data_IF_666035974970
#
_entry.id   IF_666035974970
#
_cell.length_a   1.000
_cell.length_b   1.000
_cell.length_c   1.000
_cell.angle_alpha   90.00
_cell.angle_beta   90.00
_cell.angle_gamma   90.00
#
_symmetry.space_group_name_H-M   'P 1'
#
loop_
_entity.id
_entity.type
_entity.pdbx_description
1 polymer ?
#
# COMPACT_ATOMS: atom_id res chain seq x y z
N UNK A 1 16.06 4.82 14.72
CA UNK A 1 17.20 5.25 13.31
C UNK A 1 18.17 6.08 13.21
N UNK A 2 17.99 7.29 13.01
CA UNK A 2 19.37 8.44 12.38
C UNK A 2 19.87 8.31 13.92
N UNK A 3 20.34 7.86 15.20
CA UNK A 3 21.45 7.55 16.02
C UNK A 3 22.47 6.28 16.18
N UNK A 4 22.22 5.38 14.82
CA UNK A 4 22.02 4.59 14.68
C UNK A 4 22.91 4.57 13.08
N UNK A 5 22.05 5.34 12.32
CA UNK A 5 23.17 5.48 11.32
C UNK A 5 24.00 6.75 11.26
N UNK A 6 24.17 7.56 11.91
CA UNK A 6 25.29 8.67 12.60
C UNK A 6 26.20 8.27 13.46
N UNK A 7 26.29 7.17 14.15
CA UNK A 7 27.43 6.18 14.72
C UNK A 7 28.28 5.19 13.71
N UNK A 8 27.36 4.61 12.79
CA UNK A 8 27.95 3.82 11.55
C UNK A 8 28.15 4.65 10.67
N UNK A 9 28.44 5.51 10.37
CA UNK A 9 29.04 6.28 9.47
C UNK A 9 29.68 7.51 9.79
N UNK A 10 30.51 7.12 10.79
CA UNK A 10 32.02 7.35 11.88
C UNK A 10 32.79 6.50 11.41
N UNK A 11 32.57 5.71 10.53
CA UNK A 11 33.77 4.85 9.86
C UNK A 11 33.08 4.62 8.48
N UNK A 12 33.73 4.31 7.63
CA UNK A 12 33.37 4.17 6.02
C UNK A 12 32.55 3.07 5.88
N UNK A 13 31.74 3.62 5.03
CA UNK A 13 30.19 2.58 5.42
C UNK A 13 30.05 1.83 3.44
N UNK A 14 29.18 1.14 3.33
CA UNK A 14 28.74 0.71 1.64
C UNK A 14 27.44 2.33 1.77
N UNK A 15 27.68 2.28 0.02
CA UNK A 15 26.70 3.48 -0.57
C UNK A 15 24.95 3.43 -0.37
N UNK A 16 24.46 2.05 -0.56
CA UNK A 16 23.10 1.98 0.50
C UNK A 16 22.82 2.52 2.00
N UNK A 17 23.89 2.23 2.68
CA UNK A 17 23.76 2.83 4.06
C UNK A 17 23.89 4.30 4.38
N UNK A 18 24.66 5.41 3.35
CA UNK A 18 24.56 6.95 3.30
C UNK A 18 23.04 6.81 2.98
N UNK A 19 22.97 6.28 1.38
CA UNK A 19 21.44 6.38 1.44
C UNK A 19 20.04 6.07 2.35
N UNK A 20 20.21 5.29 2.83
CA UNK A 20 19.18 5.31 4.67
C UNK A 20 19.21 6.31 5.20
N UNK A 21 20.60 6.87 5.75
CA UNK A 21 20.54 7.53 6.48
C UNK A 21 19.73 8.96 5.77
N UNK A 22 20.19 9.02 4.86
CA UNK A 22 19.74 10.41 4.05
C UNK A 22 17.85 10.65 4.32
N UNK A 23 17.33 9.24 3.37
CA UNK A 23 16.15 9.34 4.07
C UNK A 23 15.28 9.26 5.04
N UNK A 24 16.09 8.63 6.38
CA UNK A 24 15.45 8.90 7.76
C UNK A 24 16.17 10.66 7.97
N UNK A 25 17.03 10.99 7.92
CA UNK A 25 17.30 12.48 7.70
C UNK A 25 15.95 13.48 7.12
N UNK A 26 15.78 13.03 6.02
CA UNK A 26 14.40 13.42 5.23
C UNK A 26 13.17 13.57 6.44
N UNK A 27 13.13 12.23 6.34
CA UNK A 27 11.78 12.05 6.86
C UNK A 27 11.75 13.07 8.84
N UNK A 28 13.01 13.50 8.90
CA UNK A 28 12.97 13.92 10.66
C UNK A 28 13.25 15.84 9.85
N UNK A 29 12.81 16.55 8.46
CA UNK A 29 13.21 17.24 8.14
C UNK A 29 14.69 18.02 8.20
N UNK A 30 15.42 17.14 8.38
CA UNK A 30 16.94 17.65 8.45
C UNK A 30 17.10 17.86 6.98
N UNK A 31 16.90 18.53 5.96
CA UNK A 31 18.02 18.30 5.01
C UNK A 31 19.09 18.88 4.29
N UNK A 32 20.04 19.36 5.50
CA UNK A 32 20.87 19.56 4.93
C UNK A 32 22.11 18.64 5.09
N UNK A 33 22.21 17.88 6.40
CA UNK A 33 22.63 16.88 6.44
C UNK A 33 22.31 15.80 5.90
N UNK A 34 21.20 15.85 5.37
CA UNK A 34 20.04 14.59 4.36
C UNK A 34 21.58 14.47 2.95
N UNK A 35 21.35 15.82 2.53
CA UNK A 35 21.95 16.43 1.04
C UNK A 35 23.62 16.38 1.45
N UNK A 36 24.48 15.76 2.36
CA UNK A 36 25.68 15.58 2.77
C UNK A 36 25.93 13.89 2.77
N UNK A 37 24.91 13.21 3.88
CA UNK A 37 24.82 12.08 3.06
C UNK A 37 24.37 11.42 1.40
N UNK A 38 23.52 11.96 1.19
CA UNK A 38 23.37 12.07 -0.58
C UNK A 38 24.46 12.52 -1.80
N UNK A 39 24.99 12.93 -1.28
CA UNK A 39 26.67 13.47 -1.82
C UNK A 39 27.58 12.14 -1.93
N UNK A 40 27.65 11.55 -0.55
CA UNK A 40 28.45 10.53 0.15
C UNK A 40 27.85 9.19 -0.13
N UNK A 41 26.59 9.07 -0.50
CA UNK A 41 26.04 7.96 -1.32
C UNK A 41 26.35 8.25 -3.15
N UNK A 42 26.11 9.77 -3.70
CA UNK A 42 26.14 9.17 -5.12
C UNK A 42 27.60 9.29 -5.48
N UNK A 43 28.79 9.54 -4.95
CA UNK A 43 30.46 9.51 -5.07
C UNK A 43 30.32 7.39 -4.68
N UNK A 44 30.12 7.08 -3.67
CA UNK A 44 30.06 6.12 -4.02
C UNK A 44 29.26 5.10 -4.88
N UNK A 45 28.12 5.44 -5.61
CA UNK A 45 27.33 4.86 -6.44
C UNK A 45 26.91 6.16 -7.43
N UNK A 46 27.83 6.31 -8.49
CA UNK A 46 27.56 7.53 -9.14
C UNK A 46 26.76 7.02 -10.62
N UNK A 47 27.31 5.89 -10.82
CA UNK A 47 25.87 5.11 -12.47
C UNK A 47 24.65 4.77 -11.64
N UNK A 48 24.52 4.60 -10.04
CA UNK A 48 22.99 4.39 -9.43
C UNK A 48 21.66 5.62 -10.01
N UNK A 49 20.40 5.18 -10.11
CA UNK A 49 19.86 6.02 -10.95
C UNK A 49 19.19 7.24 -9.72
N UNK A 50 19.41 7.18 -8.65
CA UNK A 50 18.78 7.78 -7.50
C UNK A 50 19.83 8.95 -7.58
N UNK A 51 21.37 8.35 -7.41
CA UNK A 51 22.43 9.45 -7.36
C UNK A 51 22.59 10.01 -8.75
N UNK A 52 22.27 9.54 -9.95
CA UNK A 52 21.77 10.63 -11.03
C UNK A 52 20.64 11.47 -10.80
N UNK A 53 19.64 11.14 -10.28
CA UNK A 53 18.67 11.99 -9.97
C UNK A 53 18.72 13.25 -9.34
N UNK A 54 19.77 12.88 -7.80
CA UNK A 54 20.04 14.17 -6.90
C UNK A 54 20.75 14.87 -7.58
N UNK A 55 21.94 14.40 -8.49
CA UNK A 55 22.80 14.89 -8.99
C UNK A 55 22.48 16.23 -9.89
N UNK A 56 21.68 15.87 -11.04
CA UNK A 56 20.66 16.43 -11.72
C UNK A 56 19.91 17.62 -11.15
N UNK A 57 19.55 17.24 -9.97
CA UNK A 57 18.89 18.49 -9.37
C UNK A 57 19.19 18.66 -7.72
N UNK A 58 20.46 18.98 -7.31
CA UNK A 58 20.56 19.01 -6.18
C UNK A 58 19.51 20.09 -5.20
N UNK A 59 19.26 21.27 -5.76
CA UNK A 59 18.22 22.10 -5.33
C UNK A 59 17.27 21.93 -5.13
N UNK A 60 16.88 20.49 -5.44
CA UNK A 60 15.00 19.95 -5.40
C UNK A 60 14.31 20.86 -4.42
N UNK A 61 14.82 21.25 -2.99
CA UNK A 61 13.97 21.13 -2.04
C UNK A 61 13.12 22.98 -1.90
N UNK A 62 13.26 23.94 -2.63
CA UNK A 62 13.21 25.48 -2.73
C UNK A 62 12.46 24.76 -4.18
N UNK A 63 12.59 23.94 -5.31
CA UNK A 63 11.39 24.11 -6.33
C UNK A 63 10.44 23.32 -5.62
N UNK A 64 10.30 22.24 -5.00
CA UNK A 64 9.14 21.94 -3.91
C UNK A 64 8.42 22.62 -3.46
N UNK A 65 8.95 23.30 -2.35
CA UNK A 65 8.41 24.48 -1.24
C UNK A 65 7.73 25.83 -2.15
N UNK A 66 8.21 26.01 -3.29
CA UNK A 66 7.71 27.09 -4.26
C UNK A 66 6.62 26.66 -5.59
N UNK A 67 6.21 25.35 -5.67
CA UNK A 67 5.42 24.66 -6.22
C UNK A 67 3.89 25.16 -5.98
N UNK A 68 2.90 25.47 -6.84
CA UNK A 68 1.67 25.83 -6.60
C UNK A 68 0.86 24.97 -6.01
N UNK A 69 0.39 25.47 -4.81
CA UNK A 69 -0.71 24.21 -4.55
C UNK A 69 -2.09 23.59 -5.08
N UNK A 70 -2.01 22.60 -5.81
CA UNK A 70 -2.38 22.18 -6.59
C UNK A 70 -3.94 21.92 -5.71
N UNK A 71 -4.30 21.24 -4.95
CA UNK A 71 -5.00 20.64 -4.67
C UNK A 71 -4.83 21.32 -2.36
N UNK A 72 -6.14 21.24 -2.02
CA UNK A 72 -6.15 21.06 -0.69
C UNK A 72 -6.44 20.15 0.23
N UNK A 73 -5.54 19.67 0.49
CA UNK A 73 -5.82 17.86 1.56
C UNK A 73 -6.43 18.41 2.45
N UNK A 74 -7.22 17.49 3.45
CA UNK A 74 -8.11 17.56 4.36
C UNK A 74 -8.06 15.96 4.99
N UNK A 75 -8.39 16.03 6.29
CA UNK A 75 -8.59 14.57 6.71
C UNK A 75 -10.01 14.00 6.14
N UNK A 76 -10.67 13.14 5.44
CA UNK A 76 -12.19 12.70 5.22
C UNK A 76 -13.15 12.43 6.53
N UNK A 77 -13.88 12.94 6.34
CA UNK A 77 -14.78 12.63 7.31
C UNK A 77 -15.25 10.43 7.62
N UNK A 78 -14.91 9.89 6.56
CA UNK A 78 -14.69 8.20 7.26
C UNK A 78 -13.61 8.45 7.70
N UNK A 79 -12.40 8.89 7.91
CA UNK A 79 -10.67 8.47 8.38
C UNK A 79 -11.39 7.99 9.92
N UNK A 80 -10.34 6.62 10.16
CA UNK A 80 -10.34 6.48 11.34
C UNK A 80 -9.50 6.89 12.28
N UNK A 81 -8.63 6.56 13.44
CA UNK A 81 -7.49 6.10 13.98
C UNK A 81 -6.36 4.97 13.82
N UNK A 82 -7.15 4.33 12.72
CA UNK A 82 -6.52 2.84 12.21
C UNK A 82 -5.36 3.10 10.47
N UNK A 83 -5.25 2.12 10.68
CA UNK A 83 -4.48 1.93 8.84
C UNK A 83 -5.44 2.05 7.78
N UNK A 84 -5.88 2.86 7.13
CA UNK A 84 -6.62 2.78 5.81
C UNK A 84 -6.09 3.46 4.60
N UNK A 85 -6.58 2.23 3.56
CA UNK A 85 -5.51 2.85 2.44
C UNK A 85 -6.36 1.87 1.08
N UNK A 86 -6.10 2.40 -0.22
CA UNK A 86 -6.68 2.04 -1.53
C UNK A 86 -7.85 2.46 -1.74
N UNK A 87 -8.43 3.60 -1.43
CA UNK A 87 -9.69 4.12 -1.86
C UNK A 87 -10.11 4.24 -3.26
N UNK A 88 -11.35 3.68 -3.56
CA UNK A 88 -11.90 3.47 -5.33
C UNK A 88 -12.98 4.09 -5.38
N UNK A 89 -13.34 5.30 -6.22
CA UNK A 89 -14.82 5.80 -6.17
C UNK A 89 -15.29 5.18 -7.47
N UNK A 90 -16.04 4.80 -7.47
CA UNK A 90 -17.46 3.93 -8.59
C UNK A 90 -17.82 4.56 -9.31
N UNK A 91 -18.63 4.78 -10.41
CA UNK A 91 -19.61 5.84 -11.51
C UNK A 91 -20.77 5.44 -10.54
N UNK A 92 -21.05 5.05 -9.72
CA UNK A 92 -23.00 4.96 -9.17
C UNK A 92 -22.24 5.65 -7.04
N UNK A 93 -21.10 6.07 -7.32
CA UNK A 93 -20.56 7.30 -6.26
C UNK A 93 -20.27 6.23 -4.86
N UNK A 94 -20.17 5.11 -4.82
CA UNK A 94 -19.60 4.62 -3.68
C UNK A 94 -17.98 4.52 -4.00
N UNK A 95 -17.58 4.50 -2.85
CA UNK A 95 -16.06 4.63 -2.45
C UNK A 95 -15.48 3.62 -1.91
N UNK A 96 -15.04 2.47 -2.44
CA UNK A 96 -14.24 1.27 -1.61
C UNK A 96 -12.91 1.74 -1.21
N UNK A 97 -12.78 1.17 0.29
CA UNK A 97 -11.54 1.35 1.00
C UNK A 97 -11.03 0.33 1.41
N UNK A 98 -9.55 0.09 2.26
CA UNK A 98 -9.27 -1.14 3.06
C UNK A 98 -8.82 -0.59 4.47
N UNK A 99 -9.64 -1.17 5.20
CA UNK A 99 -9.46 -0.47 6.90
C UNK A 99 -8.89 -1.29 8.00
N UNK A 100 -8.21 -1.18 8.45
CA UNK A 100 -8.27 -2.02 10.20
C UNK A 100 -9.28 -1.38 11.21
N UNK A 101 -10.03 -0.93 11.05
CA UNK A 101 -10.96 -0.59 11.97
C UNK A 101 -12.18 -1.47 12.53
N UNK A 102 -12.08 -2.41 12.52
CA UNK A 102 -12.60 -3.51 12.55
C UNK A 102 -11.96 -4.29 13.94
N UNK A 103 -12.14 -3.52 15.21
CA UNK A 103 -11.75 -4.09 16.24
C UNK A 103 -12.03 -5.46 17.14
N UNK A 104 -13.30 -5.46 16.79
CA UNK A 104 -13.09 -7.50 16.61
C UNK A 104 -13.02 -8.30 16.51
N UNK A 105 -12.10 -7.86 15.34
CA UNK A 105 -10.57 -8.64 14.78
C UNK A 105 -9.57 -8.97 15.97
N UNK A 106 -8.78 -10.38 15.32
CA UNK A 106 -7.74 -10.33 15.93
C UNK A 106 -6.33 -9.35 15.12
N UNK A 107 -6.14 -9.07 16.49
CA UNK A 107 -4.44 -7.72 15.70
C UNK A 107 -3.29 -8.96 14.77
N UNK A 108 -2.93 -8.62 13.70
CA UNK A 108 -1.82 -9.05 13.15
C UNK A 108 -0.41 -8.70 14.22
N UNK A 109 0.34 -9.90 13.68
CA UNK A 109 1.19 -9.42 14.62
C UNK A 109 2.45 -8.25 14.10
N UNK A 110 2.63 -7.81 13.07
CA UNK A 110 3.18 -7.34 12.28
C UNK A 110 3.11 -5.57 12.62
N UNK A 111 2.08 -4.85 12.72
CA UNK A 111 1.67 -3.67 13.26
C UNK A 111 0.70 -3.41 14.41
N UNK A 112 0.39 -4.89 14.84
CA UNK A 112 -0.73 -4.86 16.28
C UNK A 112 -2.29 -3.97 15.87
N UNK A 113 -2.45 -3.78 14.57
CA UNK A 113 -3.82 -3.06 14.41
C UNK A 113 -4.23 -4.73 13.61
N UNK A 114 -6.10 -4.76 14.01
CA UNK A 114 -6.85 -5.46 13.79
C UNK A 114 -6.19 -5.83 11.84
N UNK A 115 -6.57 -7.20 11.53
CA UNK A 115 -6.54 -7.19 10.55
C UNK A 115 -7.81 -6.73 8.88
N UNK A 116 -6.84 -6.15 8.34
CA UNK A 116 -7.67 -5.47 7.04
C UNK A 116 -8.70 -5.73 6.52
N UNK A 117 -9.91 -5.06 6.58
CA UNK A 117 -11.45 -5.32 6.29
C UNK A 117 -11.80 -4.24 5.08
N UNK A 118 -12.50 -4.84 3.86
CA UNK A 118 -12.97 -4.21 2.62
C UNK A 118 -14.20 -3.46 3.13
N UNK A 119 -14.05 -1.75 3.39
CA UNK A 119 -15.34 -1.17 3.57
C UNK A 119 -15.97 -0.41 2.26
N UNK A 120 -17.22 0.06 2.58
CA UNK A 120 -17.37 0.43 0.99
C UNK A 120 -18.45 1.45 1.89
N UNK A 121 -18.54 3.23 1.17
CA UNK A 121 -19.48 4.35 2.06
C UNK A 121 -19.72 5.00 0.42
N UNK A 122 -20.70 6.25 0.83
CA UNK A 122 -21.19 6.45 -0.46
C UNK A 122 -20.84 7.89 0.03
N UNK A 123 -20.05 8.46 -1.69
CA UNK A 123 -19.95 10.22 -2.27
C UNK A 123 -21.20 10.94 -2.25
N UNK A 124 -21.59 11.75 -1.24
CA UNK A 124 -22.53 12.39 -1.83
C UNK A 124 -22.52 13.60 -2.71
N UNK A 125 -23.86 13.83 -3.46
CA UNK A 125 -23.61 15.18 -4.10
C UNK A 125 -23.29 16.88 -3.56
N UNK A 126 -23.48 16.58 -1.89
CA UNK A 126 -22.79 17.45 -1.31
C UNK A 126 -21.72 17.29 -0.47
N UNK A 127 -20.57 16.80 -1.58
CA UNK A 127 -19.51 16.36 -1.37
C UNK A 127 -18.78 15.87 0.60
N UNK A 128 -20.14 15.03 1.25
CA UNK A 128 -19.67 14.82 2.30
C UNK A 128 -19.42 12.85 1.73
N UNK A 129 -18.93 12.22 2.62
CA UNK A 129 -19.25 10.96 2.50
C UNK A 129 -20.17 10.28 3.72
N UNK A 130 -20.69 9.15 3.67
CA UNK A 130 -21.58 8.25 4.04
C UNK A 130 -20.92 7.86 5.20
N UNK A 131 -21.76 7.21 6.56
CA UNK A 131 -20.92 5.95 7.53
C UNK A 131 -20.17 4.98 6.46
N UNK A 132 -19.17 4.53 6.90
CA UNK A 132 -18.40 3.07 6.12
C UNK A 132 -19.02 1.73 6.45
N UNK A 133 -19.28 1.23 6.25
CA UNK A 133 -19.95 -0.13 6.38
C UNK A 133 -19.12 -1.00 5.61
N UNK A 134 -19.02 -2.18 6.18
CA UNK A 134 -17.95 -3.58 6.14
C UNK A 134 -18.57 -4.09 4.70
N UNK A 135 -17.65 -4.77 3.81
CA UNK A 135 -18.36 -5.53 2.74
C UNK A 135 -18.25 -7.00 3.31
N UNK A 136 -18.86 -7.09 4.38
CA UNK A 136 -18.48 -8.71 4.95
C UNK A 136 -18.76 -10.00 4.26
N UNK A 137 -19.40 -10.18 2.92
CA UNK A 137 -19.59 -10.75 2.11
C UNK A 137 -18.05 -11.39 1.39
N UNK A 138 -17.20 -10.18 1.79
CA UNK A 138 -16.04 -10.42 0.91
C UNK A 138 -14.95 -10.88 1.68
N UNK A 139 -15.54 -9.93 3.31
CA UNK A 139 -13.94 -9.80 4.19
C UNK A 139 -13.55 -11.28 5.02
N UNK A 140 -12.78 -11.43 5.10
CA UNK A 140 -12.13 -12.91 5.42
C UNK A 140 -11.85 -12.35 7.27
N UNK A 141 -11.23 -13.72 8.02
CA UNK A 141 -10.82 -13.43 9.20
C UNK A 141 -9.07 -13.38 9.18
N UNK A 142 -8.63 -12.65 8.07
CA UNK A 142 -6.90 -12.46 7.74
C UNK A 142 -7.29 -10.42 6.88
N UNK A 143 -6.30 -10.18 6.11
CA UNK A 143 -6.05 -9.27 6.08
C UNK A 143 -6.39 -9.03 3.96
N UNK A 144 -8.13 -8.02 4.01
CA UNK A 144 -8.52 -8.00 2.56
C UNK A 144 -8.19 -6.82 1.91
N UNK A 145 -7.90 -6.82 0.38
CA UNK A 145 -8.22 -5.62 -0.16
C UNK A 145 -6.30 -5.31 -0.46
N UNK A 146 -6.16 -4.21 -0.82
CA UNK A 146 -6.71 -3.24 -1.88
C UNK A 146 -7.71 -3.61 -2.83
N UNK A 147 -8.94 -3.28 -3.30
CA UNK A 147 -9.34 -3.30 -4.61
C UNK A 147 -9.25 -2.56 -5.41
N UNK A 148 -9.62 -2.89 -6.95
CA UNK A 148 -9.93 -1.86 -8.48
C UNK A 148 -11.30 -3.02 -8.65
N UNK A 149 -12.07 -1.69 -9.12
CA UNK A 149 -13.44 -2.19 -9.60
C UNK A 149 -13.55 -1.80 -11.23
N UNK A 150 -14.50 -3.00 -11.60
CA UNK A 150 -14.69 -2.40 -13.65
C UNK A 150 -15.59 -1.03 -13.64
N UNK A 151 -15.60 -0.62 -14.65
CA UNK A 151 -16.42 0.40 -15.05
C UNK A 151 -17.96 0.75 -14.73
N UNK A 152 -18.33 -0.24 -15.10
CA UNK A 152 -19.50 -1.05 -15.21
C UNK A 152 -20.25 -1.22 -13.46
N UNK A 153 -19.29 -1.33 -12.62
CA UNK A 153 -19.40 -1.34 -11.05
C UNK A 153 -19.64 -3.58 -11.36
N UNK A 154 -19.39 -3.80 -12.12
CA UNK A 154 -19.97 -5.21 -11.89
C UNK A 154 -18.86 -6.20 -11.51
N UNK A 155 -17.62 -6.08 -11.53
CA UNK A 155 -16.47 -6.54 -11.54
C UNK A 155 -15.55 -6.34 -10.02
N UNK A 156 -15.03 -7.01 -9.36
CA UNK A 156 -13.79 -6.08 -8.09
C UNK A 156 -12.99 -7.34 -8.62
N UNK A 157 -11.93 -6.77 -8.15
CA UNK A 157 -10.68 -7.57 -8.32
C UNK A 157 -10.06 -6.94 -6.85
N UNK A 158 -9.22 -7.98 -6.22
CA UNK A 158 -8.93 -7.50 -4.52
C UNK A 158 -8.05 -8.48 -3.84
N UNK A 159 -7.44 -8.20 -3.24
CA UNK A 159 -6.23 -8.88 -2.35
C UNK A 159 -6.65 -9.24 -1.54
N UNK A 160 -6.59 -10.79 -0.88
CA UNK A 160 -6.80 -11.57 0.38
C UNK A 160 -5.70 -12.69 0.47
N UNK A 161 -5.20 -12.84 2.18
CA UNK A 161 -4.64 -13.75 2.03
C UNK A 161 -4.73 -15.38 1.85
N UNK A 162 -4.04 -16.09 1.07
CA UNK A 162 -4.48 -17.58 0.97
C UNK A 162 -4.18 -18.64 1.77
N UNK A 163 -4.60 -18.06 2.89
CA UNK A 163 -4.52 -18.59 4.47
C UNK A 163 -6.18 -19.10 3.97
N UNK A 164 -6.79 -18.77 3.29
CA UNK A 164 -8.46 -18.64 3.00
C UNK A 164 -8.49 -20.24 1.84
N UNK A 165 -7.43 -20.37 1.03
CA UNK A 165 -7.17 -21.59 0.19
C UNK A 165 -6.61 -22.71 0.75
N UNK A 166 -6.32 -22.41 2.76
CA UNK A 166 -5.58 -23.53 3.38
C UNK A 166 -3.68 -23.54 2.62
N UNK A 167 -3.63 -22.59 2.30
CA UNK A 167 -2.10 -22.82 1.34
C UNK A 167 -1.29 -21.48 2.21
N UNK A 168 -0.11 -21.97 2.89
CA UNK A 168 1.09 -21.52 3.75
C UNK A 168 2.21 -22.31 3.76
N UNK A 169 3.06 -21.98 3.92
CA UNK A 169 4.82 -22.38 4.49
C UNK A 169 4.38 -22.22 6.12
N UNK A 170 5.23 -23.53 6.47
CA UNK A 170 5.57 -23.81 7.80
C UNK A 170 6.84 -23.51 8.44
N UNK A 171 7.27 -22.49 9.19
CA UNK A 171 8.43 -22.40 9.73
C UNK A 171 8.69 -23.07 11.13
N UNK A 172 9.19 -24.00 10.88
CA UNK A 172 9.03 -24.61 12.52
C UNK A 172 10.03 -24.10 13.41
N UNK A 173 11.08 -23.65 12.73
CA UNK A 173 12.18 -22.72 14.04
C UNK A 173 11.36 -21.77 14.56
N UNK A 174 10.27 -20.92 13.99
CA UNK A 174 9.78 -19.97 14.60
C UNK A 174 8.45 -19.85 14.84
N UNK A 175 8.35 -21.21 14.91
CA UNK A 175 6.53 -21.82 15.00
C UNK A 175 5.38 -21.06 14.27
N UNK A 176 5.39 -20.75 13.08
CA UNK A 176 5.04 -19.91 12.44
C UNK A 176 4.01 -20.19 11.16
N UNK A 177 3.60 -19.70 10.54
CA UNK A 177 2.57 -19.96 9.50
C UNK A 177 2.98 -18.73 8.35
N UNK A 178 3.63 -18.90 7.27
CA UNK A 178 3.25 -17.59 6.50
C UNK A 178 2.78 -18.01 5.24
N UNK A 179 1.52 -16.60 5.04
CA UNK A 179 0.63 -17.30 3.56
C UNK A 179 1.23 -16.28 2.38
N UNK A 180 0.54 -16.06 1.25
CA UNK A 180 0.94 -15.15 0.48
C UNK A 180 -0.17 -14.53 0.29
N UNK A 181 -0.06 -12.84 -0.83
CA UNK A 181 -1.42 -12.55 -1.08
C UNK A 181 -1.78 -13.32 -2.55
N UNK A 182 -3.09 -13.48 -2.61
CA UNK A 182 -3.88 -13.79 -3.50
C UNK A 182 -4.26 -12.94 -4.02
N UNK A 183 -5.31 -12.70 -5.14
CA UNK A 183 -5.74 -11.92 -6.27
C UNK A 183 -6.90 -13.00 -6.42
N UNK A 184 -8.41 -12.51 -6.08
CA UNK A 184 -9.71 -12.93 -5.87
C UNK A 184 -10.69 -11.59 -7.37
N UNK A 185 -11.52 -12.71 -7.75
CA UNK A 185 -12.69 -11.70 -8.59
C UNK A 185 -13.46 -12.14 -7.94
N UNK A 186 -14.75 -11.05 -7.74
CA UNK A 186 -16.08 -11.44 -7.05
C UNK A 186 -16.81 -10.24 -8.23
N UNK A 187 -18.12 -10.79 -8.10
CA UNK A 187 -19.28 -10.09 -9.26
C UNK A 187 -19.82 -9.72 -8.27
N UNK A 188 -20.64 -8.63 -8.83
CA UNK A 188 -21.91 -7.65 -8.24
C UNK A 188 -23.06 -7.91 -8.80
N UNK A 189 -24.06 -8.22 -8.20
CA UNK A 189 -25.36 -8.54 -8.42
C UNK A 189 -26.71 -8.06 -7.69
N UNK A 190 -26.93 -6.61 -8.38
CA UNK A 190 -28.23 -6.15 -7.35
C UNK A 190 -27.37 -5.70 -6.18
N UNK A 191 -26.42 -4.83 -5.95
CA UNK A 191 -25.86 -4.33 -5.31
C UNK A 191 -25.08 -4.88 -4.07
N UNK A 192 -25.05 -6.39 -4.28
CA UNK A 192 -23.87 -7.04 -3.46
C UNK A 192 -23.29 -7.80 -4.16
N UNK A 193 -22.17 -8.40 -3.64
CA UNK A 193 -20.70 -9.03 -3.77
C UNK A 193 -20.87 -10.17 -3.76
N UNK A 194 -20.76 -11.32 -4.65
CA UNK A 194 -20.76 -12.40 -4.28
C UNK A 194 -20.02 -13.23 -5.38
N UNK A 195 -20.05 -14.51 -5.60
CA UNK A 195 -19.08 -15.40 -6.30
C UNK A 195 -17.46 -15.18 -6.14
N UNK A 196 -16.87 -14.74 -5.24
CA UNK A 196 -15.86 -14.67 -5.00
C UNK A 196 -14.84 -16.06 -5.42
N UNK A 197 -14.05 -15.78 -5.85
CA UNK A 197 -12.96 -16.81 -6.28
C UNK A 197 -11.49 -16.57 -6.68
N UNK A 198 -10.51 -16.93 -6.38
CA UNK A 198 -8.87 -16.46 -6.68
C UNK A 198 -9.04 -16.91 -7.97
N UNK A 199 -7.69 -15.73 -8.58
CA UNK A 199 -7.12 -15.66 -9.68
C UNK A 199 -6.20 -17.41 -10.61
N UNK A 200 -6.18 -17.88 -11.53
CA UNK A 200 -5.81 -19.17 -11.58
C UNK A 200 -4.20 -18.93 -11.81
N UNK A 201 -4.08 -17.78 -11.59
CA UNK A 201 -2.52 -17.66 -11.28
C UNK A 201 -1.54 -17.25 -10.42
N UNK A 202 -2.44 -17.72 -9.38
CA UNK A 202 -2.17 -17.10 -8.09
C UNK A 202 -1.49 -18.72 -7.46
N UNK A 203 -0.42 -18.39 -6.77
CA UNK A 203 0.35 -19.57 -6.24
C UNK A 203 1.16 -19.20 -5.38
N UNK A 204 0.97 -20.36 -4.27
CA UNK A 204 1.96 -20.77 -3.19
C UNK A 204 3.65 -20.03 -3.36
N UNK A 205 3.95 -20.28 -3.92
CA UNK A 205 5.52 -19.67 -4.24
C UNK A 205 5.92 -17.96 -4.24
N UNK A 206 4.66 -17.22 -4.26
CA UNK A 206 4.95 -15.85 -4.37
C UNK A 206 4.14 -15.00 -4.38
N UNK A 207 3.56 -13.97 -4.32
CA UNK A 207 2.53 -12.94 -3.85
C UNK A 207 1.89 -12.52 -5.22
N UNK A 208 0.68 -12.05 -5.17
CA UNK A 208 0.22 -11.64 -6.42
C UNK A 208 -0.60 -9.95 -5.80
N UNK A 209 -0.64 -8.61 -5.91
CA UNK A 209 -1.51 -7.83 -5.01
C UNK A 209 -1.60 -6.61 -6.14
N UNK A 210 -2.02 -5.96 -5.19
CA UNK A 210 -2.36 -4.32 -5.73
C UNK A 210 -3.36 -4.22 -6.92
N UNK A 211 -3.87 -4.76 -7.30
CA UNK A 211 -4.64 -5.12 -8.80
C UNK A 211 -5.32 -3.71 -8.96
N UNK A 212 -5.26 -3.25 -10.39
CA UNK A 212 -5.74 -1.98 -11.32
C UNK A 212 -5.63 -2.55 -12.32
N UNK A 213 -7.52 -2.58 -12.66
CA UNK A 213 -7.81 -2.80 -13.84
C UNK A 213 -7.86 -1.45 -14.87
N UNK A 214 -7.49 -2.16 -16.10
CA UNK A 214 -7.83 -1.03 -17.17
C UNK A 214 -9.34 -0.96 -17.57
N UNK A 215 -10.35 0.22 -17.34
CA UNK A 215 -11.36 0.46 -17.93
C UNK A 215 -11.99 0.02 -19.05
N UNK A 216 -10.97 0.43 -20.12
CA UNK A 216 -11.36 0.86 -21.64
C UNK A 216 -10.91 -0.47 -22.11
N UNK A 217 -9.91 -1.18 -21.85
CA UNK A 217 -9.08 -2.54 -22.41
C UNK A 217 -9.20 -3.67 -21.82
N UNK A 218 -9.96 -3.82 -20.76
CA UNK A 218 -10.27 -4.69 -19.68
C UNK A 218 -9.36 -5.52 -19.05
N UNK A 219 -7.96 -4.87 -19.18
CA UNK A 219 -6.71 -5.31 -18.82
C UNK A 219 -6.62 -5.47 -16.95
N UNK A 220 -5.99 -6.66 -16.76
CA UNK A 220 -5.23 -6.55 -15.04
C UNK A 220 -4.15 -6.02 -15.27
N UNK A 221 -4.13 -4.94 -14.35
CA UNK A 221 -2.24 -5.28 -13.57
C UNK A 221 -2.26 -5.29 -12.12
N UNK A 222 -1.12 -5.91 -12.20
CA UNK A 222 -0.97 -6.24 -10.52
C UNK A 222 0.55 -6.20 -9.96
N UNK A 223 0.63 -6.41 -9.00
CA UNK A 223 2.10 -6.59 -8.81
C UNK A 223 2.75 -7.90 -8.20
N UNK A 224 3.87 -8.48 -8.44
CA UNK A 224 3.82 -10.02 -8.28
C UNK A 224 5.61 -9.89 -8.33
N UNK A 225 5.71 -10.96 -7.15
CA UNK A 225 7.23 -11.30 -7.08
C UNK A 225 7.75 -12.63 -7.61
N UNK A 226 6.54 -12.81 -8.95
CA UNK A 226 6.82 -13.65 -9.37
C UNK A 226 8.08 -13.85 -10.63
N UNK A 227 9.10 -15.03 -10.55
CA UNK A 227 9.77 -15.17 -11.49
C UNK A 227 9.95 -14.68 -12.52
#
# INVERSE_FOLDING_TARGET
AIKWFAKATEEKQDAETYYKYAQMLKAEGNYTEADKQMKQFASLAPNDQRAKAFNSNPQYLPTLKNQAKLYDVVKSDISSDKTEFGAVLTNDNNVYFSSARNTSKRNSNWDEEPYLDLYKATYNANKTISEAVAVDNLNTRWHDGPASISSDGSTMYYGSESFNEKEFTKDKVKNAKFGKIYLYKATNAGGSWSNSKPLPFNNAAYDVRNPSINKKKKTLYFSSNMP
#
